data_IF_314594568535
#
_entry.id   IF_314594568535
#
_cell.length_a   1.000
_cell.length_b   1.000
_cell.length_c   1.000
_cell.angle_alpha   90.00
_cell.angle_beta   90.00
_cell.angle_gamma   90.00
#
_symmetry.space_group_name_H-M   'P 1'
#
loop_
_entity.id
_entity.type
_entity.pdbx_description
1 polymer ?
#
# COMPACT_ATOMS: atom_id res chain seq x y z
N UNK A 1 5.72 -3.80 2.97
CA UNK A 1 4.87 -4.54 2.36
C UNK A 1 4.63 -4.69 1.11
N UNK A 2 3.51 -3.70 0.92
CA UNK A 2 3.28 -3.74 -0.51
C UNK A 2 4.04 -2.67 -1.47
N UNK A 3 4.62 -1.72 -0.85
CA UNK A 3 5.59 -1.23 -1.54
C UNK A 3 7.22 -1.49 -1.41
N UNK A 4 7.61 -1.58 -2.46
CA UNK A 4 8.96 -2.62 -2.78
C UNK A 4 9.91 -2.36 -3.72
N UNK A 5 10.90 -1.60 -3.21
CA UNK A 5 12.34 -0.85 -3.70
C UNK A 5 12.23 -1.71 -5.20
N UNK A 6 12.31 -1.00 -6.33
CA UNK A 6 13.13 0.46 -6.62
C UNK A 6 11.37 1.67 -5.67
N UNK A 7 10.05 0.93 -5.84
CA UNK A 7 9.50 1.59 -5.88
C UNK A 7 8.98 1.79 -4.38
N UNK A 8 8.77 3.15 -4.15
CA UNK A 8 9.21 3.82 -2.82
C UNK A 8 7.80 4.76 -2.51
N UNK A 9 6.87 4.93 -3.83
CA UNK A 9 5.95 5.96 -3.81
C UNK A 9 4.40 5.39 -4.08
N UNK A 10 3.51 6.32 -3.74
CA UNK A 10 1.97 5.89 -4.43
C UNK A 10 1.37 6.85 -5.04
N UNK A 11 0.94 6.65 -5.88
CA UNK A 11 -0.34 7.14 -6.84
C UNK A 11 -1.55 6.71 -5.64
N UNK A 12 -2.31 8.50 -5.95
CA UNK A 12 -3.82 8.48 -5.20
C UNK A 12 -4.40 9.12 -6.01
N UNK A 13 -5.97 8.58 -6.49
CA UNK A 13 -7.25 8.72 -6.88
C UNK A 13 -8.03 9.40 -6.09
N UNK A 14 -8.34 10.48 -6.09
CA UNK A 14 -9.36 11.33 -6.01
C UNK A 14 -10.34 11.57 -6.60
N UNK A 15 -11.47 10.18 -6.28
CA UNK A 15 -12.62 10.51 -6.97
C UNK A 15 -13.89 11.54 -6.27
N UNK A 16 -14.07 12.86 -7.46
CA UNK A 16 -14.90 13.75 -6.99
C UNK A 16 -16.34 13.69 -8.21
N UNK A 17 -16.80 12.31 -8.09
CA UNK A 17 -18.13 12.15 -8.67
C UNK A 17 -19.05 12.13 -7.65
N UNK A 18 -20.08 13.03 -7.82
CA UNK A 18 -21.39 13.68 -7.04
C UNK A 18 -20.98 14.42 -5.73
N UNK A 19 -19.58 15.36 -6.33
CA UNK A 19 -18.69 16.16 -4.92
C UNK A 19 -19.47 17.39 -5.24
N UNK A 20 -19.96 18.10 -4.09
CA UNK A 20 -20.82 19.03 -3.84
C UNK A 20 -20.52 20.05 -2.84
N UNK A 21 -21.07 21.45 -2.40
CA UNK A 21 -20.38 22.27 -1.36
C UNK A 21 -20.41 21.81 0.00
N UNK A 22 -21.94 20.71 0.31
CA UNK A 22 -22.84 19.96 1.16
C UNK A 22 -21.66 19.60 1.63
N UNK A 23 -20.97 18.39 1.05
CA UNK A 23 -19.87 17.51 1.45
C UNK A 23 -18.83 18.24 1.82
N UNK A 24 -18.10 19.53 1.22
CA UNK A 24 -16.67 19.72 1.34
C UNK A 24 -16.32 19.96 3.10
N UNK A 25 -15.37 19.71 3.61
CA UNK A 25 -15.17 19.06 4.56
C UNK A 25 -13.30 19.79 4.62
N UNK A 26 -13.13 20.96 5.21
CA UNK A 26 -11.93 21.61 4.89
C UNK A 26 -10.71 20.61 5.95
N UNK A 27 -11.54 20.51 6.89
CA UNK A 27 -11.28 19.46 8.47
C UNK A 27 -10.26 18.51 8.13
N UNK A 28 -11.02 17.57 7.32
CA UNK A 28 -9.97 16.25 7.36
C UNK A 28 -8.99 16.60 5.99
N UNK A 29 -9.21 17.01 5.00
CA UNK A 29 -8.51 17.90 4.30
C UNK A 29 -7.25 18.31 4.56
N UNK A 30 -7.27 19.34 5.23
CA UNK A 30 -5.95 19.76 6.01
C UNK A 30 -5.19 18.81 6.70
N UNK A 31 -6.39 17.75 7.61
CA UNK A 31 -5.43 16.89 8.68
C UNK A 31 -4.56 15.97 7.56
N UNK A 32 -5.01 15.71 6.85
CA UNK A 32 -4.49 14.11 5.28
C UNK A 32 -3.00 14.84 5.26
N UNK A 33 -3.22 16.31 4.60
CA UNK A 33 -1.84 17.00 4.01
C UNK A 33 -0.99 17.16 5.02
N UNK A 34 -1.70 17.71 6.20
CA UNK A 34 -0.20 17.17 7.46
C UNK A 34 0.02 16.06 8.01
N UNK A 35 0.05 15.09 7.67
CA UNK A 35 -0.11 13.40 7.88
C UNK A 35 0.96 13.15 6.63
N UNK A 36 0.55 13.87 5.54
CA UNK A 36 1.78 13.50 4.39
C UNK A 36 2.76 14.02 4.48
N UNK A 37 2.91 15.63 4.75
CA UNK A 37 4.26 16.10 4.92
C UNK A 37 4.83 15.97 6.19
N UNK A 38 3.83 15.38 6.99
CA UNK A 38 4.63 15.00 8.29
C UNK A 38 5.19 13.79 8.73
N UNK A 39 4.70 12.97 8.41
CA UNK A 39 4.89 11.72 8.37
C UNK A 39 5.37 10.54 7.53
N UNK A 40 5.20 11.07 5.82
CA UNK A 40 5.14 10.23 4.97
C UNK A 40 5.72 11.15 3.86
N UNK A 41 6.79 11.91 4.05
CA UNK A 41 7.87 12.64 3.20
C UNK A 41 7.90 12.20 2.54
N UNK A 42 8.24 12.43 0.71
CA UNK A 42 8.11 11.83 -0.55
C UNK A 42 8.07 10.38 -0.79
N UNK A 43 6.97 9.81 0.13
CA UNK A 43 5.97 8.73 0.13
C UNK A 43 5.22 8.77 -1.31
N UNK A 44 4.56 9.93 -1.39
CA UNK A 44 3.55 10.46 -2.37
C UNK A 44 4.38 10.64 -3.65
N UNK A 45 3.42 9.91 -4.90
CA UNK A 45 4.31 10.09 -5.94
C UNK A 45 3.62 10.66 -6.93
N UNK A 46 2.04 10.52 -7.22
CA UNK A 46 1.11 11.62 -7.30
C UNK A 46 -0.24 11.59 -6.78
N UNK A 47 -1.10 12.79 -7.39
CA UNK A 47 -2.72 12.83 -6.84
C UNK A 47 -3.31 13.14 -7.70
N UNK A 48 -4.25 12.23 -8.21
CA UNK A 48 -5.08 12.40 -9.20
C UNK A 48 -6.60 12.74 -9.05
N UNK A 49 -6.82 13.98 -8.94
CA UNK A 49 -8.28 14.12 -8.59
C UNK A 49 -8.71 14.10 -9.95
N UNK A 50 -9.57 13.20 -9.85
CA UNK A 50 -10.76 12.45 -10.79
C UNK A 50 -12.15 13.49 -10.92
N UNK A 51 -12.74 13.48 -11.70
CA UNK A 51 -13.66 13.81 -12.39
C UNK A 51 -14.40 15.26 -11.05
N UNK A 52 -13.45 15.88 -10.74
CA UNK A 52 -13.24 17.36 -10.26
C UNK A 52 -14.31 18.35 -11.11
N UNK A 53 -15.55 18.54 -10.00
CA UNK A 53 -16.19 19.81 -10.64
C UNK A 53 -16.14 21.11 -11.13
N UNK A 54 -16.21 21.99 -12.15
CA UNK A 54 -15.53 23.42 -12.11
C UNK A 54 -15.69 23.87 -11.19
N UNK A 55 -16.37 23.75 -10.23
CA UNK A 55 -16.54 24.82 -8.96
C UNK A 55 -15.20 24.43 -8.15
N UNK A 56 -15.04 22.81 -7.79
CA UNK A 56 -13.60 22.97 -7.31
C UNK A 56 -12.41 23.75 -7.94
N UNK A 57 -12.08 24.33 -9.29
CA UNK A 57 -10.79 25.15 -9.02
C UNK A 57 -11.41 26.29 -8.13
N UNK A 58 -12.02 26.74 -7.49
CA UNK A 58 -12.02 28.17 -6.19
C UNK A 58 -11.20 27.02 -5.18
N UNK A 59 -11.79 26.32 -5.02
CA UNK A 59 -11.92 25.28 -3.78
C UNK A 59 -10.00 24.79 -3.30
N UNK A 60 -9.69 24.40 -5.00
CA UNK A 60 -8.22 24.02 -5.07
C UNK A 60 -7.21 25.21 -4.83
N UNK A 61 -7.54 26.68 -5.00
CA UNK A 61 -6.91 27.59 -5.10
C UNK A 61 -6.19 28.01 -3.20
N UNK A 62 -7.90 27.44 -2.79
CA UNK A 62 -7.26 27.75 -1.12
C UNK A 62 -6.50 26.50 -0.87
N UNK A 63 -6.81 25.23 -1.04
CA UNK A 63 -6.12 23.64 -0.75
C UNK A 63 -4.35 23.94 -1.10
N UNK A 64 -4.54 24.91 -2.69
CA UNK A 64 -2.84 24.70 -2.90
C UNK A 64 -1.73 25.80 -2.11
N UNK A 65 -2.52 26.72 -1.38
CA UNK A 65 -2.01 27.60 -0.22
C UNK A 65 -1.88 27.06 1.08
N UNK A 66 -2.03 25.50 1.44
CA UNK A 66 -1.78 24.89 2.46
C UNK A 66 -0.73 23.46 2.05
N UNK A 67 -0.63 23.03 1.07
CA UNK A 67 0.74 22.22 0.58
C UNK A 67 2.21 22.87 0.62
N UNK A 68 2.82 22.39 0.66
CA UNK A 68 4.14 22.82 0.21
C UNK A 68 4.24 22.30 -1.34
N UNK A 69 5.25 23.25 -1.75
CA UNK A 69 5.35 23.45 -3.30
C UNK A 69 5.54 22.00 -4.04
N UNK A 70 6.23 21.35 -3.91
CA UNK A 70 7.19 20.01 -4.17
C UNK A 70 5.34 19.16 -4.54
N UNK A 71 4.68 18.66 -2.83
CA UNK A 71 3.56 17.93 -2.99
C UNK A 71 2.35 18.60 -4.11
N UNK A 72 2.34 20.13 -4.39
CA UNK A 72 1.45 20.91 -5.23
C UNK A 72 1.42 20.34 -6.75
N UNK A 73 2.99 20.19 -6.68
CA UNK A 73 3.25 19.98 -8.01
C UNK A 73 2.64 17.94 -8.78
N UNK A 74 2.61 17.35 -7.63
CA UNK A 74 2.25 16.13 -7.43
C UNK A 74 0.55 15.84 -7.90
N UNK A 75 -0.06 16.96 -7.72
CA UNK A 75 -1.53 17.43 -8.17
C UNK A 75 -1.88 17.11 -9.81
N UNK A 76 -2.46 16.55 -9.95
CA UNK A 76 -3.12 16.09 -11.45
C UNK A 76 -4.67 16.01 -11.35
N UNK A 77 -5.24 16.54 -12.64
CA UNK A 77 -6.40 16.84 -12.28
C UNK A 77 -7.22 15.87 -13.69
N UNK A 78 -7.72 15.10 -13.89
CA UNK A 78 -8.28 13.91 -14.23
C UNK A 78 -9.87 14.05 -14.77
N UNK A 79 -10.24 15.01 -15.66
CA UNK A 79 -11.52 15.06 -16.02
C UNK A 79 -12.61 13.60 -16.27
N UNK A 80 -11.63 12.94 -17.32
CA UNK A 80 -12.52 11.78 -17.95
C UNK A 80 -11.61 10.36 -18.13
N UNK A 81 -12.09 8.85 -18.15
CA UNK A 81 -11.05 7.96 -17.85
C UNK A 81 -9.96 7.88 -18.86
N UNK A 82 -9.85 8.41 -19.89
CA UNK A 82 -9.00 8.55 -21.05
C UNK A 82 -7.78 9.11 -20.67
N UNK A 83 -7.71 10.72 -19.62
CA UNK A 83 -7.01 11.02 -18.83
C UNK A 83 -6.30 10.45 -17.78
N UNK A 84 -7.46 9.59 -17.06
CA UNK A 84 -6.80 9.29 -15.98
C UNK A 84 -5.84 7.64 -16.52
N UNK A 85 -6.11 7.05 -17.64
CA UNK A 85 -5.56 6.19 -18.04
C UNK A 85 -4.06 6.15 -18.73
N UNK A 86 -3.81 7.62 -19.00
CA UNK A 86 -2.57 8.31 -18.93
C UNK A 86 -1.90 7.61 -17.58
N UNK A 87 -2.23 7.68 -16.41
CA UNK A 87 -1.37 7.24 -15.48
C UNK A 87 -1.63 5.74 -15.18
N UNK A 88 -2.85 4.81 -15.23
CA UNK A 88 -3.05 3.77 -14.57
C UNK A 88 -3.67 3.10 -16.03
N UNK A 89 -2.83 1.93 -16.58
CA UNK A 89 -3.78 1.31 -17.69
C UNK A 89 -5.33 1.11 -17.57
N UNK A 90 -5.88 1.33 -18.82
CA UNK A 90 -7.64 1.13 -18.76
C UNK A 90 -8.20 -0.14 -18.17
N UNK A 91 -7.22 -0.89 -17.89
CA UNK A 91 -7.40 -2.50 -17.43
C UNK A 91 -7.31 -3.00 -16.14
N UNK A 92 -6.88 -2.00 -15.30
CA UNK A 92 -6.70 -1.82 -14.09
C UNK A 92 -7.50 -0.28 -13.12
N UNK A 93 -8.20 0.28 -14.48
CA UNK A 93 -9.27 1.16 -13.57
C UNK A 93 -10.83 0.20 -13.15
N UNK A 94 -11.56 0.50 -12.62
CA UNK A 94 -12.50 -0.12 -12.04
C UNK A 94 -13.84 0.53 -13.04
N UNK A 95 -14.48 -0.22 -13.32
CA UNK A 95 -15.48 0.18 -14.08
C UNK A 95 -16.16 0.63 -13.54
N UNK A 96 -16.69 1.35 -12.27
CA UNK A 96 -17.02 2.55 -11.79
C UNK A 96 -16.83 3.88 -12.04
N UNK A 97 -15.44 3.90 -12.41
CA UNK A 97 -14.52 5.32 -12.95
C UNK A 97 -14.43 4.95 -13.88
N UNK A 98 -14.99 3.97 -14.72
CA UNK A 98 -14.97 3.98 -16.18
C UNK A 98 -14.31 2.95 -16.77
N UNK A 99 -13.41 2.58 -16.61
CA UNK A 99 -12.22 1.43 -17.10
C UNK A 99 -13.05 -0.32 -17.24
N UNK A 100 -11.79 -0.76 -17.60
CA UNK A 100 -12.50 -2.32 -17.95
C UNK A 100 -12.36 -3.51 -16.71
N UNK A 101 -12.10 -2.89 -15.50
CA UNK A 101 -11.15 -3.66 -14.38
C UNK A 101 -12.73 -4.31 -13.77
N UNK A 102 -13.41 -5.18 -14.02
CA UNK A 102 -14.68 -5.83 -13.21
C UNK A 102 -14.18 -6.26 -11.87
N UNK A 103 -13.17 -5.60 -11.10
CA UNK A 103 -13.49 -6.06 -9.93
C UNK A 103 -14.36 -5.47 -9.07
N UNK A 104 -14.68 -6.54 -7.80
CA UNK A 104 -15.62 -6.90 -6.66
C UNK A 104 -15.20 -6.68 -5.61
N UNK A 105 -15.44 -6.29 -4.57
CA UNK A 105 -14.69 -6.60 -3.18
C UNK A 105 -15.28 -7.84 -3.05
N UNK A 106 -14.87 -9.08 -2.37
CA UNK A 106 -15.19 -10.46 -1.97
C UNK A 106 -14.09 -10.30 -0.47
N UNK A 107 -14.79 -10.38 0.05
CA UNK A 107 -13.59 -10.88 1.56
C UNK A 107 -13.26 -12.68 2.18
N UNK A 108 -12.10 -12.83 1.63
CA UNK A 108 -12.09 -14.26 2.14
C UNK A 108 -11.69 -14.21 3.55
N UNK A 109 -12.69 -14.97 4.27
CA UNK A 109 -12.56 -15.64 5.60
C UNK A 109 -11.19 -16.45 6.24
N UNK A 110 -10.83 -16.03 7.26
CA UNK A 110 -9.18 -16.91 7.37
C UNK A 110 -9.44 -18.59 7.99
N UNK A 111 -8.64 -18.99 7.50
CA UNK A 111 -8.77 -20.88 7.40
C UNK A 111 -8.54 -21.16 8.91
N UNK A 112 -8.77 -22.13 9.32
CA UNK A 112 -8.51 -23.19 10.50
C UNK A 112 -7.16 -22.92 10.40
N UNK A 113 -6.14 -23.15 11.21
CA UNK A 113 -4.92 -23.28 11.76
C UNK A 113 -3.88 -22.41 10.71
N UNK A 114 -4.80 -21.62 9.99
CA UNK A 114 -3.20 -20.71 9.50
C UNK A 114 -2.40 -19.69 9.73
N UNK A 115 -2.73 -19.40 10.77
CA UNK A 115 -1.70 -18.74 11.76
C UNK A 115 -0.67 -19.97 12.93
N UNK A 116 -1.03 -21.13 12.81
CA UNK A 116 -0.53 -22.39 13.46
C UNK A 116 1.00 -22.42 13.98
N UNK A 117 1.74 -21.98 12.98
CA UNK A 117 3.47 -21.40 13.12
C UNK A 117 3.34 -20.26 13.92
N UNK A 118 3.06 -19.37 14.48
CA UNK A 118 2.98 -18.36 15.45
C UNK A 118 2.87 -18.90 16.57
N UNK A 119 2.67 -20.27 16.93
CA UNK A 119 2.78 -21.42 18.73
C UNK A 119 4.30 -21.69 18.90
N UNK A 120 5.15 -21.87 17.35
CA UNK A 120 6.48 -21.87 17.54
C UNK A 120 7.62 -21.15 17.64
N UNK A 121 7.82 -20.81 19.19
CA UNK A 121 8.49 -20.19 20.19
C UNK A 121 9.94 -20.61 19.27
N UNK A 122 10.09 -21.38 19.31
CA UNK A 122 11.59 -21.56 19.11
C UNK A 122 12.22 -21.32 18.12
N UNK A 123 11.45 -21.43 17.09
CA UNK A 123 11.51 -20.97 15.42
C UNK A 123 11.67 -19.63 15.55
N UNK A 124 10.72 -19.02 16.12
CA UNK A 124 10.51 -17.25 16.48
C UNK A 124 11.91 -17.44 17.01
N UNK A 125 12.62 -17.95 18.13
CA UNK A 125 12.94 -17.14 18.73
C UNK A 125 14.98 -17.15 17.66
N UNK A 126 14.79 -18.30 17.31
CA UNK A 126 16.08 -18.54 16.17
C UNK A 126 15.93 -17.40 15.06
N UNK A 127 15.16 -16.99 14.57
CA UNK A 127 14.95 -16.07 13.46
C UNK A 127 15.31 -14.60 13.96
N UNK A 128 14.71 -14.41 15.61
CA UNK A 128 14.76 -13.26 16.44
C UNK A 128 16.13 -13.05 16.29
N UNK A 129 16.81 -14.05 17.05
CA UNK A 129 18.20 -14.19 17.13
C UNK A 129 19.47 -14.12 15.87
N UNK A 130 19.22 -14.69 14.35
CA UNK A 130 19.39 -14.28 13.37
C UNK A 130 19.70 -12.94 12.74
N UNK A 131 18.35 -12.47 13.37
CA UNK A 131 18.13 -11.11 12.86
C UNK A 131 18.72 -9.89 13.57
N UNK A 132 19.08 -10.44 15.20
CA UNK A 132 19.79 -9.30 16.29
C UNK A 132 20.78 -9.27 15.60
N UNK A 133 21.64 -10.12 15.26
CA UNK A 133 23.36 -10.33 15.04
C UNK A 133 23.05 -9.51 13.12
N UNK A 134 22.26 -9.91 12.71
CA UNK A 134 21.94 -8.98 11.36
C UNK A 134 22.13 -7.21 11.40
N UNK A 135 21.37 -6.74 12.32
CA UNK A 135 20.99 -5.94 12.90
C UNK A 135 22.12 -4.97 13.40
N UNK A 136 22.99 -5.62 14.22
CA UNK A 136 24.24 -5.32 14.95
C UNK A 136 25.45 -5.27 13.94
N UNK A 137 25.57 -5.99 12.86
CA UNK A 137 26.29 -6.17 11.66
C UNK A 137 26.10 -4.65 10.84
N UNK A 138 24.81 -4.69 10.57
CA UNK A 138 24.22 -3.68 9.94
C UNK A 138 24.13 -2.34 10.16
N UNK A 139 24.33 -2.03 11.77
CA UNK A 139 24.71 -0.81 12.66
C UNK A 139 26.04 -0.75 12.39
N UNK A 140 27.25 -1.96 12.46
CA UNK A 140 28.72 -1.60 12.79
C UNK A 140 28.83 -0.82 10.96
N UNK A 141 28.29 -1.59 9.96
CA UNK A 141 28.70 -1.04 8.39
C UNK A 141 28.45 0.50 8.50
N UNK A 142 26.88 0.72 9.22
CA UNK A 142 27.05 2.40 9.15
C UNK A 142 27.58 2.97 9.88
N UNK A 143 27.93 3.12 10.78
CA UNK A 143 29.37 3.41 11.82
C UNK A 143 30.29 3.83 10.60
N UNK A 144 30.86 2.63 10.16
CA UNK A 144 32.23 2.47 9.55
C UNK A 144 31.44 3.94 7.73
N UNK A 145 30.50 3.70 7.29
CA UNK A 145 30.04 4.33 6.40
C UNK A 145 30.15 5.67 6.58
N UNK A 146 29.45 6.28 7.47
CA UNK A 146 29.49 7.62 8.34
C UNK A 146 30.87 8.16 8.59
N UNK A 147 31.99 7.43 9.20
CA UNK A 147 33.16 7.67 9.24
C UNK A 147 34.03 7.31 8.04
N UNK A 148 33.37 7.68 7.01
CA UNK A 148 33.81 7.64 5.28
C UNK A 148 35.23 6.34 5.55
N UNK A 149 35.32 5.17 6.00
CA UNK A 149 36.23 4.03 5.97
C UNK A 149 36.08 3.29 4.84
N UNK A 150 34.29 3.21 4.34
CA UNK A 150 33.90 2.63 2.96
C UNK A 150 33.16 3.40 2.35
N UNK A 151 32.64 2.57 1.24
CA UNK A 151 31.58 3.47 0.32
C UNK A 151 29.82 2.46 0.57
N UNK A 152 30.24 2.02 1.60
CA UNK A 152 28.66 1.40 2.33
C UNK A 152 27.92 0.43 2.08
N UNK A 153 29.06 -0.37 1.01
CA UNK A 153 28.63 -1.69 0.08
C UNK A 153 28.30 -2.87 1.16
N UNK A 154 28.75 -2.85 2.48
CA UNK A 154 28.38 -4.04 3.49
C UNK A 154 27.24 -3.65 3.95
N UNK A 155 26.92 -2.68 3.91
CA UNK A 155 25.61 -1.70 4.65
C UNK A 155 24.30 -2.33 3.48
N UNK A 156 24.22 -2.01 2.37
CA UNK A 156 23.50 -2.70 1.15
C UNK A 156 23.26 -3.76 1.23
N UNK A 157 24.84 -4.70 1.22
CA UNK A 157 24.04 -6.55 1.48
C UNK A 157 23.55 -6.54 2.03
N UNK A 158 23.61 -5.82 3.97
CA UNK A 158 23.11 -6.41 4.89
C UNK A 158 21.70 -5.68 5.35
N UNK A 159 21.58 -4.58 4.84
CA UNK A 159 19.72 -4.12 4.20
C UNK A 159 18.98 -5.32 3.32
N UNK A 160 19.73 -6.41 2.88
CA UNK A 160 19.10 -7.57 1.59
C UNK A 160 19.06 -8.38 2.87
N UNK A 161 19.95 -8.76 3.47
CA UNK A 161 19.37 -9.80 4.24
C UNK A 161 19.01 -9.74 5.69
N UNK A 162 18.75 -8.38 5.68
CA UNK A 162 17.69 -7.95 7.11
C UNK A 162 15.74 -7.44 6.07
N UNK A 163 15.68 -8.31 5.00
CA UNK A 163 14.79 -8.11 4.24
C UNK A 163 14.27 -9.59 4.13
N UNK A 164 15.33 -10.65 4.07
CA UNK A 164 14.94 -11.82 3.65
C UNK A 164 14.74 -12.34 4.93
N UNK A 165 15.79 -12.07 6.17
CA UNK A 165 15.15 -12.67 7.35
C UNK A 165 13.88 -12.49 7.92
N UNK A 166 13.36 -11.22 7.38
CA UNK A 166 12.14 -10.72 7.79
C UNK A 166 11.41 -12.02 7.11
N UNK A 167 11.18 -12.17 6.35
CA UNK A 167 10.26 -13.16 5.37
C UNK A 167 10.30 -14.67 5.72
N UNK A 168 11.70 -14.97 6.72
CA UNK A 168 11.62 -16.22 6.93
C UNK A 168 11.16 -15.79 8.60
N UNK A 169 11.12 -15.21 8.94
CA UNK A 169 10.43 -14.44 10.68
C UNK A 169 8.49 -14.37 10.51
N UNK A 170 8.30 -13.70 9.24
CA UNK A 170 7.02 -13.52 9.41
C UNK A 170 5.83 -14.34 9.20
N UNK A 171 6.21 -15.52 9.40
CA UNK A 171 5.06 -16.78 9.54
C UNK A 171 5.01 -16.76 11.22
N UNK A 172 6.23 -16.41 12.05
CA UNK A 172 5.85 -16.65 13.83
C UNK A 172 5.39 -15.13 14.02
N UNK A 173 5.66 -14.19 13.40
CA UNK A 173 5.26 -12.92 14.32
C UNK A 173 4.17 -11.85 13.64
N UNK A 174 3.50 -12.38 12.41
CA UNK A 174 2.59 -11.80 11.69
C UNK A 174 1.44 -13.15 11.35
N UNK A 175 0.28 -12.45 11.89
CA UNK A 175 -0.87 -12.93 11.45
C UNK A 175 -1.21 -13.08 10.09
N UNK A 176 -1.55 -13.68 9.39
CA UNK A 176 -2.14 -13.35 7.71
C UNK A 176 -2.94 -12.61 7.98
N UNK A 177 -3.23 -12.15 6.53
CA UNK A 177 -3.96 -10.81 6.43
C UNK A 177 -4.89 -11.37 5.12
N UNK A 178 -5.95 -10.98 4.77
CA UNK A 178 -6.61 -10.50 3.11
C UNK A 178 -5.66 -10.52 2.35
N UNK A 179 -4.43 -10.00 2.13
CA UNK A 179 -3.96 -9.56 0.95
C UNK A 179 -2.82 -11.21 0.87
N UNK A 180 -2.53 -12.12 1.94
CA UNK A 180 -1.99 -13.23 1.93
C UNK A 180 -3.12 -14.31 1.37
N UNK A 181 -4.27 -14.00 1.93
CA UNK A 181 -5.40 -15.21 1.13
C UNK A 181 -5.48 -14.65 0.22
N UNK A 182 -5.64 -13.86 -0.52
CA UNK A 182 -6.22 -13.36 -2.06
C UNK A 182 -4.87 -13.93 -2.78
N UNK A 183 -3.55 -13.86 -2.42
CA UNK A 183 -2.38 -14.23 -3.05
C UNK A 183 -1.57 -13.05 -3.68
N UNK A 184 -2.13 -12.02 -3.05
CA UNK A 184 -1.02 -10.23 -2.78
C UNK A 184 0.02 -10.38 -2.60
N UNK A 185 0.32 -11.09 -1.36
CA UNK A 185 1.30 -11.29 -0.81
C UNK A 185 1.75 -12.70 -0.47
N UNK A 186 2.68 -13.29 -2.00
CA UNK A 186 2.53 -14.75 -1.83
C UNK A 186 3.86 -14.68 -0.82
N UNK A 187 4.53 -16.48 -1.39
CA UNK A 187 5.60 -16.77 -0.38
C UNK A 187 7.00 -15.91 -0.09
N UNK A 188 7.52 -15.81 0.78
CA UNK A 188 9.11 -15.10 0.93
C UNK A 188 8.42 -13.19 0.82
N UNK A 189 7.25 -13.04 0.44
CA UNK A 189 6.60 -11.41 0.25
C UNK A 189 6.64 -11.37 -0.98
N UNK A 190 6.54 -12.47 -2.11
CA UNK A 190 6.19 -12.31 -3.55
C UNK A 190 5.65 -11.21 -3.73
N UNK A 191 4.81 -10.42 -4.55
CA UNK A 191 3.86 -9.52 -4.65
C UNK A 191 3.18 -9.93 -6.26
N UNK A 192 2.06 -10.09 -6.15
CA UNK A 192 1.43 -10.10 -7.37
C UNK A 192 0.09 -9.33 -6.84
N UNK A 193 0.12 -8.28 -7.87
CA UNK A 193 -1.00 -7.36 -7.17
C UNK A 193 -2.38 -7.45 -7.90
N UNK A 194 -2.60 -8.74 -8.79
CA UNK A 194 -3.23 -8.82 -9.60
C UNK A 194 -3.03 -10.68 -9.57
N UNK A 195 -3.30 -11.51 -8.91
CA UNK A 195 -2.78 -12.99 -8.53
C UNK A 195 -4.69 -13.53 -9.49
N UNK A 196 -3.94 -14.09 -10.74
CA UNK A 196 -5.33 -14.77 -11.52
C UNK A 196 -5.79 -15.80 -10.36
N UNK A 197 -7.10 -15.70 -10.53
CA UNK A 197 -7.62 -16.54 -9.61
C UNK A 197 -7.36 -18.00 -9.32
N UNK A 198 -6.73 -18.26 -8.67
CA UNK A 198 -6.56 -19.96 -8.22
C UNK A 198 -7.96 -20.45 -8.34
N UNK A 199 -8.05 -21.09 -9.72
CA UNK A 199 -9.65 -21.57 -9.84
C UNK A 199 -10.04 -22.29 -8.46
N UNK A 200 -10.80 -21.64 -7.75
CA UNK A 200 -11.55 -22.48 -7.08
C UNK A 200 -12.75 -23.14 -7.24
N UNK A 201 -13.27 -23.95 -7.24
CA UNK A 201 -14.47 -24.75 -7.36
C UNK A 201 -15.59 -24.14 -6.57
N UNK A 202 -16.60 -23.41 -7.08
CA UNK A 202 -17.88 -23.32 -6.64
C UNK A 202 -18.38 -23.53 -5.66
N UNK A 203 -17.88 -23.89 -4.57
CA UNK A 203 -19.51 -24.20 -3.11
C UNK A 203 -20.42 -23.09 -3.13
N UNK A 204 -21.28 -23.69 -3.29
CA UNK A 204 -22.78 -22.69 -3.43
C UNK A 204 -22.66 -22.00 -2.31
N UNK A 205 -23.18 -20.67 -2.16
CA UNK A 205 -23.55 -19.85 -1.13
C UNK A 205 -25.15 -20.36 -1.08
N UNK A 206 -25.50 -20.98 0.02
CA UNK A 206 -27.04 -20.32 0.08
C UNK A 206 -26.97 -18.94 0.77
N UNK A 207 -28.13 -18.58 0.06
CA UNK A 207 -28.06 -17.31 0.29
C UNK A 207 -28.95 -17.55 1.98
N UNK A 208 -28.24 -17.00 3.15
CA UNK A 208 -29.06 -17.12 4.54
C UNK A 208 -30.61 -15.97 4.12
N UNK A 209 -31.56 -16.15 4.63
CA UNK A 209 -32.79 -15.17 4.57
C UNK A 209 -32.69 -14.39 6.00
N UNK A 210 -32.44 -12.89 5.98
CA UNK A 210 -32.57 -12.29 7.21
C UNK A 210 -33.96 -11.83 7.01
N UNK A 211 -34.95 -12.50 7.26
CA UNK A 211 -36.44 -12.01 7.93
C UNK A 211 -36.48 -11.43 9.27
N UNK A 212 -36.44 -10.46 9.34
CA UNK A 212 -36.86 -9.69 10.44
C UNK A 212 -38.30 -8.98 10.25
N UNK A 213 -39.32 -9.66 11.07
CA UNK A 213 -40.91 -9.30 11.36
C UNK A 213 -40.76 -7.79 12.24
#
# INVERSE_FOLDING_TARGET
MLLRPPVDTATIVFDMTDFSMANMDYTPVKFMIKCFEANYPESLGSVLVYKAPWLFNQIWKIIKGWLDPVVAQKVHFCTNVDELSEWIPKSRIMKELGGDEAYTYTYVEPSEGENTQMQDQSAKTKWLDERKELVKSYEGETVNWVQSQDQGEGRTRLAQRLAENYWKLDPYVRARSLYDRTGVIGQDGKLDFYPKAAGGSAGGHAAADDGVD
#
